data_IF_715376293894
#
_entry.id   IF_715376293894
#
_cell.length_a   1.000
_cell.length_b   1.000
_cell.length_c   1.000
_cell.angle_alpha   90.00
_cell.angle_beta   90.00
_cell.angle_gamma   90.00
#
_symmetry.space_group_name_H-M   'P 1'
#
loop_
_entity.id
_entity.type
_entity.pdbx_description
1 polymer ?
#
# COMPACT_ATOMS: atom_id res chain seq x y z
N UNK A 1 18.65 -7.59 -17.06
CA UNK A 1 18.50 -8.12 -16.03
C UNK A 1 18.63 -7.03 -15.17
N UNK A 2 17.18 -6.81 -14.23
CA UNK A 2 17.27 -5.67 -13.40
C UNK A 2 17.90 -6.10 -12.00
N UNK A 3 19.15 -5.17 -11.71
CA UNK A 3 19.47 -5.41 -10.31
C UNK A 3 18.47 -5.67 -9.60
N UNK A 4 18.71 -6.60 -8.83
CA UNK A 4 17.90 -6.03 -6.84
C UNK A 4 18.16 -5.22 -6.57
N UNK A 5 17.15 -4.55 -5.76
CA UNK A 5 17.15 -3.36 -5.01
C UNK A 5 17.20 -3.92 -3.41
N UNK A 6 18.32 -3.57 -3.21
CA UNK A 6 19.12 -4.13 -1.83
C UNK A 6 18.31 -3.02 -0.48
N UNK A 7 18.62 -3.36 0.82
CA UNK A 7 18.76 -2.43 1.96
C UNK A 7 19.86 -0.94 1.60
N UNK A 8 20.56 -1.56 1.44
CA UNK A 8 21.79 0.05 1.46
C UNK A 8 21.20 0.68 0.33
N UNK A 9 20.76 0.40 -1.07
CA UNK A 9 20.75 1.66 -1.98
C UNK A 9 19.55 2.14 -1.88
N UNK A 10 18.84 2.29 -0.69
CA UNK A 10 17.60 2.46 -0.54
C UNK A 10 17.98 4.24 0.23
N UNK A 11 19.21 4.38 0.74
CA UNK A 11 19.76 5.67 0.96
C UNK A 11 20.16 6.12 -0.11
N UNK A 12 20.77 5.98 -1.50
CA UNK A 12 20.97 6.64 -2.64
C UNK A 12 19.49 6.79 -3.38
N UNK A 13 20.11 7.44 -4.39
CA UNK A 13 19.24 8.29 -5.69
C UNK A 13 19.23 7.09 -6.50
N UNK A 14 18.24 6.47 -7.32
CA UNK A 14 17.20 7.03 -6.64
C UNK A 14 15.87 6.69 -6.01
N UNK A 15 16.58 6.02 -5.48
CA UNK A 15 15.19 5.50 -3.99
C UNK A 15 14.96 6.26 -2.90
N UNK A 16 16.15 6.84 -2.43
CA UNK A 16 15.79 7.47 -1.38
C UNK A 16 15.03 9.01 -2.54
N UNK A 17 15.24 9.56 -2.94
CA UNK A 17 13.96 10.74 -3.91
C UNK A 17 12.81 10.09 -4.04
N UNK A 18 12.89 8.38 -3.85
CA UNK A 18 11.57 8.12 -4.15
C UNK A 18 10.55 7.92 -2.87
N UNK A 19 11.41 7.17 -1.79
CA UNK A 19 10.99 7.50 -0.83
C UNK A 19 10.23 8.71 -0.12
N UNK A 20 11.24 9.44 0.03
CA UNK A 20 11.18 10.90 0.50
C UNK A 20 9.82 11.65 0.14
N UNK A 21 9.57 11.33 -1.17
CA UNK A 21 8.46 11.52 -2.29
C UNK A 21 7.49 11.23 -1.73
N UNK A 22 7.38 10.06 -1.66
CA UNK A 22 5.75 9.29 -1.32
C UNK A 22 5.66 9.47 0.39
N UNK A 23 6.38 9.43 1.17
CA UNK A 23 6.72 10.36 2.39
C UNK A 23 5.49 11.70 2.79
N UNK A 24 5.90 12.23 1.54
CA UNK A 24 5.68 13.45 1.79
C UNK A 24 4.18 13.79 1.03
N UNK A 25 4.19 13.16 0.59
CA UNK A 25 2.54 12.47 0.04
C UNK A 25 1.75 12.07 0.66
N UNK A 26 2.09 10.89 1.64
CA UNK A 26 1.91 10.50 2.79
C UNK A 26 1.31 11.38 3.90
N UNK A 27 2.14 12.16 4.08
CA UNK A 27 2.15 13.83 5.12
C UNK A 27 1.30 14.57 4.79
N UNK A 28 0.71 14.98 3.26
CA UNK A 28 -0.03 16.09 2.37
C UNK A 28 -1.45 15.29 2.41
N UNK A 29 -2.06 14.36 2.82
CA UNK A 29 -2.68 13.55 2.40
C UNK A 29 -3.60 13.86 3.78
N UNK A 30 -2.89 14.59 4.77
CA UNK A 30 -4.04 14.80 6.51
C UNK A 30 -4.24 13.80 6.95
N UNK A 31 -4.10 12.27 7.10
CA UNK A 31 -4.84 11.96 7.54
C UNK A 31 -4.36 11.79 8.63
N UNK A 32 -5.63 11.46 9.58
CA UNK A 32 -5.36 11.26 11.28
C UNK A 32 -4.37 10.34 11.85
N UNK A 33 -3.07 10.93 12.56
CA UNK A 33 -2.14 10.42 12.45
C UNK A 33 -1.84 9.44 13.71
N UNK A 34 -2.72 9.55 14.73
CA UNK A 34 -2.42 8.88 15.84
C UNK A 34 -1.54 8.67 16.80
N UNK A 35 -0.83 7.43 16.49
CA UNK A 35 0.81 7.05 16.89
C UNK A 35 1.68 6.99 15.69
N UNK A 36 1.22 7.06 14.57
CA UNK A 36 2.12 7.17 13.62
C UNK A 36 3.17 8.45 13.08
N UNK A 37 4.42 8.31 13.55
CA UNK A 37 5.02 9.26 12.55
C UNK A 37 5.57 9.57 11.30
N UNK A 38 6.40 10.30 11.02
CA UNK A 38 7.37 10.29 9.74
C UNK A 38 7.63 9.06 9.71
N UNK A 39 8.81 8.86 10.74
CA UNK A 39 9.53 8.02 10.65
C UNK A 39 9.17 5.99 10.55
N UNK A 40 7.70 6.18 10.64
CA UNK A 40 6.91 5.07 10.28
C UNK A 40 6.43 5.13 8.67
N UNK A 41 6.17 6.17 8.26
CA UNK A 41 5.77 6.49 6.94
C UNK A 41 7.23 5.70 5.74
N UNK A 42 8.06 6.29 6.29
CA UNK A 42 9.63 6.04 5.82
C UNK A 42 10.22 4.39 5.99
N UNK A 43 9.87 3.80 6.93
CA UNK A 43 9.90 2.53 7.18
C UNK A 43 8.72 2.01 6.46
N UNK A 44 7.87 2.42 6.19
CA UNK A 44 6.74 1.24 5.62
C UNK A 44 6.88 1.49 3.65
N UNK A 45 7.28 2.41 3.66
CA UNK A 45 7.76 2.89 2.46
C UNK A 45 8.86 1.86 2.04
N UNK A 46 9.86 2.09 2.57
CA UNK A 46 11.00 1.30 2.50
C UNK A 46 10.77 -0.22 2.43
N UNK A 47 10.32 -0.83 3.34
CA UNK A 47 9.97 -2.55 3.57
C UNK A 47 8.82 -2.75 2.05
N UNK A 48 8.16 -2.42 1.71
CA UNK A 48 7.12 -1.66 0.86
C UNK A 48 8.41 -2.12 -0.69
N UNK A 49 9.05 -0.66 -0.89
CA UNK A 49 9.94 -1.03 -2.50
C UNK A 49 10.58 -2.32 -2.01
N UNK A 50 11.44 -2.95 -0.72
CA UNK A 50 12.20 -4.07 -0.90
C UNK A 50 11.47 -5.70 -1.35
N UNK A 51 9.62 -5.12 -0.94
CA UNK A 51 8.90 -6.18 -0.80
C UNK A 51 9.07 -6.60 -2.38
N UNK A 52 8.36 -5.46 -2.62
CA UNK A 52 7.58 -5.59 -4.87
C UNK A 52 8.93 -5.01 -5.51
N UNK A 53 10.41 -4.78 -4.88
CA UNK A 53 11.19 -5.07 -6.12
C UNK A 53 11.25 -3.88 -6.81
N UNK A 54 10.29 -3.28 -6.83
CA UNK A 54 9.70 -2.04 -8.40
C UNK A 54 9.79 -1.11 -8.25
N UNK A 55 10.01 0.26 -8.13
CA UNK A 55 9.94 1.54 -7.52
C UNK A 55 8.51 1.94 -7.94
N UNK A 56 8.33 1.77 -9.52
CA UNK A 56 7.00 1.98 -9.89
C UNK A 56 5.83 1.47 -9.71
N UNK A 57 5.66 -0.17 -9.21
CA UNK A 57 5.07 -0.63 -8.67
C UNK A 57 4.42 -0.31 -7.19
N UNK A 58 5.47 0.08 -6.23
CA UNK A 58 5.93 0.77 -5.04
C UNK A 58 4.97 2.29 -5.07
N UNK A 59 5.31 2.90 -5.84
CA UNK A 59 5.00 4.36 -6.00
C UNK A 59 2.87 3.85 -6.21
N UNK A 60 2.59 3.09 -7.18
CA UNK A 60 1.60 3.28 -7.38
C UNK A 60 0.40 2.30 -6.38
N UNK A 61 1.00 1.51 -5.68
CA UNK A 61 0.74 0.72 -4.48
C UNK A 61 0.53 2.29 -3.55
N UNK A 62 1.12 2.63 -3.19
CA UNK A 62 1.46 3.84 -2.03
C UNK A 62 0.43 4.74 -2.32
N UNK A 63 -0.17 5.69 -3.51
CA UNK A 63 -0.56 6.63 -4.24
C UNK A 63 -1.81 5.88 -4.02
N UNK A 64 -2.41 4.65 -4.34
CA UNK A 64 -3.49 3.62 -3.97
C UNK A 64 -4.12 3.79 -3.16
N UNK A 65 -3.24 3.38 -2.08
CA UNK A 65 -3.83 3.68 -0.72
C UNK A 65 -4.01 4.55 -0.03
N UNK A 66 -3.43 5.29 -0.11
CA UNK A 66 -3.33 7.10 0.20
C UNK A 66 -5.02 7.49 -0.59
N UNK A 67 -5.15 7.61 -1.83
CA UNK A 67 -6.33 8.27 -2.17
C UNK A 67 -7.68 7.43 -1.20
N UNK A 68 -7.54 5.82 -1.69
CA UNK A 68 -8.33 5.44 -0.58
C UNK A 68 -8.83 5.88 0.70
N UNK A 69 -7.60 5.65 1.81
CA UNK A 69 -7.59 6.17 2.74
C UNK A 69 -8.14 7.57 2.83
N UNK A 70 -7.91 8.41 1.99
CA UNK A 70 -8.67 10.28 1.92
C UNK A 70 -10.39 9.76 1.87
N UNK A 71 -10.50 9.27 0.44
CA UNK A 71 -11.73 8.37 0.37
C UNK A 71 -12.56 7.99 1.40
N UNK A 72 -12.29 7.42 1.92
CA UNK A 72 -12.99 6.50 3.21
C UNK A 72 -12.36 6.78 4.90
N UNK A 73 -11.98 8.34 4.61
CA UNK A 73 -11.90 8.76 6.29
C UNK A 73 -10.93 8.00 6.92
N UNK A 74 -10.18 7.04 6.50
CA UNK A 74 -9.41 6.19 7.44
C UNK A 74 -8.01 7.48 8.00
N UNK A 75 -7.13 6.05 8.73
CA UNK A 75 -6.30 6.85 9.42
C UNK A 75 -4.73 6.70 8.67
N UNK A 76 -3.61 7.17 9.29
CA UNK A 76 -2.40 6.61 8.85
C UNK A 76 -1.69 5.24 9.03
N UNK A 77 -2.60 4.88 10.24
CA UNK A 77 -2.21 3.34 10.89
C UNK A 77 -3.02 2.85 9.76
N UNK A 78 -3.97 2.78 9.59
CA UNK A 78 -4.93 2.00 8.39
C UNK A 78 -3.48 2.01 7.08
N UNK A 79 -3.32 3.03 6.64
CA UNK A 79 -2.59 2.94 5.58
C UNK A 79 -1.51 2.17 5.80
N UNK A 80 -0.65 2.36 6.62
CA UNK A 80 0.42 1.72 7.30
C UNK A 80 0.19 0.00 7.40
N UNK A 81 -1.03 -0.76 7.67
CA UNK A 81 -1.49 -2.00 8.04
C UNK A 81 -1.88 -2.02 6.09
N UNK A 82 -2.70 -1.62 5.55
CA UNK A 82 -2.85 -1.59 4.20
C UNK A 82 -1.41 -1.81 3.25
N UNK A 83 -0.54 -1.56 3.38
CA UNK A 83 0.69 -0.98 3.15
C UNK A 83 1.59 -2.97 2.96
N UNK A 84 1.38 -3.13 4.28
CA UNK A 84 2.12 -4.68 5.00
C UNK A 84 1.12 -5.53 3.77
N UNK A 85 -0.39 -5.32 3.98
CA UNK A 85 -1.12 -6.38 3.14
C UNK A 85 -0.60 -6.42 1.21
N UNK A 86 -0.14 -4.97 1.08
CA UNK A 86 -0.26 -5.16 -0.50
C UNK A 86 1.06 -5.69 -0.72
N UNK A 87 2.51 -5.95 0.06
CA UNK A 87 3.35 -6.51 0.35
C UNK A 87 3.14 -7.66 0.09
N UNK A 88 2.53 -8.08 1.33
CA UNK A 88 2.86 -9.42 1.72
C UNK A 88 1.69 -9.91 0.36
N UNK A 89 0.63 -10.05 -0.33
CA UNK A 89 0.33 -10.22 -1.33
C UNK A 89 1.17 -9.88 -2.78
N UNK A 90 2.10 -8.99 -2.67
CA UNK A 90 3.10 -8.99 -4.14
C UNK A 90 3.69 -10.27 -4.74
N UNK A 91 3.37 -10.66 -6.26
CA UNK A 91 3.69 -11.74 -7.23
C UNK A 91 3.00 -12.63 -6.73
N UNK A 92 1.36 -12.87 -5.65
CA UNK A 92 0.73 -13.72 -5.58
C UNK A 92 -0.75 -13.11 -6.96
N UNK A 93 -1.48 -13.77 -7.03
CA UNK A 93 -3.12 -13.28 -8.08
C UNK A 93 -3.51 -12.63 -7.07
N UNK A 94 -4.38 -11.61 -6.89
CA UNK A 94 -4.66 -10.67 -5.54
C UNK A 94 -5.84 -11.37 -5.65
N UNK A 95 -6.62 -12.26 -6.63
CA UNK A 95 -8.07 -12.37 -6.60
C UNK A 95 -8.30 -13.86 -5.43
N UNK A 96 -7.26 -14.24 -5.67
CA UNK A 96 -7.47 -15.85 -5.36
C UNK A 96 -7.23 -15.63 -3.84
N UNK A 97 -5.85 -14.50 -3.27
CA UNK A 97 -5.46 -14.24 -2.03
C UNK A 97 -6.52 -13.46 -1.52
N UNK A 98 -7.14 -12.64 -1.82
CA UNK A 98 -7.99 -12.10 -1.32
C UNK A 98 -9.65 -13.12 -1.10
N UNK A 99 -10.02 -13.95 -2.02
CA UNK A 99 -10.99 -15.40 -1.79
C UNK A 99 -10.79 -16.08 -1.01
N UNK A 100 -8.97 -16.56 -0.71
CA UNK A 100 -8.94 -17.38 0.28
C UNK A 100 -8.62 -17.05 1.18
N UNK A 101 -8.74 -15.49 1.76
CA UNK A 101 -8.63 -14.72 3.49
C UNK A 101 -10.14 -15.06 3.71
N UNK A 102 -11.36 -14.63 2.96
CA UNK A 102 -12.92 -14.90 3.25
C UNK A 102 -12.80 -16.42 3.29
N UNK A 103 -12.15 -17.59 2.57
CA UNK A 103 -13.01 -18.92 2.98
C UNK A 103 -12.06 -19.82 3.91
N UNK A 104 -10.91 -18.84 4.48
CA UNK A 104 -10.13 -19.59 5.45
C UNK A 104 -11.02 -19.00 6.95
N UNK A 105 -11.70 -17.90 6.71
CA UNK A 105 -12.33 -17.55 8.17
C UNK A 105 -13.64 -18.40 8.54
N UNK A 106 -13.79 -18.81 9.84
CA UNK A 106 -14.46 -19.83 10.71
C UNK A 106 -16.21 -19.34 10.11
N UNK A 107 -15.80 -17.95 10.88
CA UNK A 107 -17.38 -16.92 10.01
C UNK A 107 -17.00 -15.66 9.21
N UNK A 108 -17.53 -15.63 8.39
CA UNK A 108 -17.80 -14.36 7.37
C UNK A 108 -18.62 -13.39 7.93
N UNK A 109 -18.29 -12.43 8.01
CA UNK A 109 -19.13 -11.17 8.84
C UNK A 109 -18.94 -10.01 8.12
N UNK A 110 -19.98 -9.27 8.02
CA UNK A 110 -20.35 -7.99 7.83
C UNK A 110 -18.90 -7.31 7.45
N UNK A 111 -18.01 -6.94 8.54
CA UNK A 111 -16.94 -6.06 8.69
C UNK A 111 -15.94 -6.93 7.34
N UNK A 112 -15.50 -8.14 7.23
CA UNK A 112 -14.59 -9.03 6.83
C UNK A 112 -15.26 -9.10 4.93
N UNK A 113 -16.74 -8.61 4.46
CA UNK A 113 -17.07 -8.56 3.58
C UNK A 113 -16.91 -6.72 3.06
N UNK A 114 -16.84 -6.20 4.04
CA UNK A 114 -16.44 -4.32 4.02
C UNK A 114 -14.82 -4.24 3.36
N UNK A 115 -14.11 -5.00 4.10
CA UNK A 115 -12.73 -5.06 3.75
C UNK A 115 -12.12 -5.37 2.60
N UNK A 116 -13.07 -6.64 2.11
CA UNK A 116 -12.81 -7.44 0.79
C UNK A 116 -13.32 -6.37 -0.14
N UNK A 117 -14.65 -6.05 0.09
CA UNK A 117 -14.82 -4.80 -1.48
C UNK A 117 -14.02 -3.35 -0.94
N UNK A 118 -13.82 -2.76 0.03
CA UNK A 118 -12.30 -2.30 0.01
C UNK A 118 -11.00 -2.36 -0.81
N UNK A 119 -10.69 -3.53 -0.76
CA UNK A 119 -9.67 -4.37 -1.49
C UNK A 119 -9.46 -4.65 -2.57
N UNK A 120 -10.74 -4.69 -3.17
CA UNK A 120 -11.02 -5.33 -4.76
C UNK A 120 -10.80 -3.81 -5.31
N UNK A 121 -11.94 -2.91 -4.96
CA UNK A 121 -12.23 -1.65 -5.45
C UNK A 121 -10.67 -0.44 -5.70
N UNK A 122 -9.70 -1.36 -4.69
CA UNK A 122 -8.59 -0.69 -4.95
C UNK A 122 -7.87 -0.02 -6.12
N UNK A 123 -7.64 -0.51 -6.94
CA UNK A 123 -7.14 -0.37 -8.31
C UNK A 123 -8.24 -0.64 -9.61
N UNK A 124 -9.46 -0.57 -9.55
CA UNK A 124 -10.40 -0.53 -10.47
C UNK A 124 -10.76 1.04 -10.73
N UNK A 125 -10.48 1.85 -9.57
CA UNK A 125 -11.28 3.32 -10.33
C UNK A 125 -10.13 4.14 -11.36
N UNK A 126 -9.10 3.18 -11.50
CA UNK A 126 -7.98 3.90 -12.84
C UNK A 126 -8.96 3.54 -14.27
N UNK A 127 -9.40 2.64 -14.05
CA UNK A 127 -9.64 2.62 -15.97
C UNK A 127 -10.60 3.20 -16.11
N UNK A 128 -11.81 3.77 -15.66
CA UNK A 128 -12.72 4.52 -15.67
C UNK A 128 -12.57 5.97 -16.62
N UNK A 129 -11.28 5.96 -16.10
CA UNK A 129 -10.49 7.85 -16.86
C UNK A 129 -10.06 8.08 -18.26
N UNK A 130 -10.02 7.06 -18.72
CA UNK A 130 -9.20 6.90 -20.39
C UNK A 130 -10.64 6.25 -21.26
N UNK A 131 -11.90 7.16 -21.20
CA UNK A 131 -12.83 6.58 -22.39
C UNK A 131 -13.69 7.76 -22.93
#
# INVERSE_FOLDING_TARGET
>A
MNRRIHPDDLDASPYKELIQTLAFQWVSADLPAGTITYDNYIVAIRTLLLTTQNPTRTATVVRAVLKQAVELNKTSFWVEEELKFEGMIDGADRNDFLLLELSQADEVDDRMLDIYNERVNRFTSDIAGDS
#
